data_IF_355749236865
#
_entry.id   IF_355749236865
#
_cell.length_a   1.000
_cell.length_b   1.000
_cell.length_c   1.000
_cell.angle_alpha   90.00
_cell.angle_beta   90.00
_cell.angle_gamma   90.00
#
_symmetry.space_group_name_H-M   'P 1'
#
loop_
_entity.id
_entity.type
_entity.pdbx_description
1 polymer ?
#
# COMPACT_ATOMS: atom_id res chain seq x y z
N UNK A 1 -18.62 -1.21 11.67
CA UNK A 1 -17.46 -1.36 11.70
C UNK A 1 -16.71 -0.75 13.00
N UNK A 2 -16.35 -0.94 14.25
CA UNK A 2 -15.37 -0.20 15.02
C UNK A 2 -14.08 0.63 14.70
N UNK A 3 -14.06 2.17 13.65
CA UNK A 3 -13.58 2.78 13.59
C UNK A 3 -12.16 3.14 14.45
N UNK A 4 -11.23 2.76 14.08
CA UNK A 4 -9.69 3.02 14.99
C UNK A 4 -9.29 4.31 14.71
N UNK A 5 -8.97 4.90 13.95
CA UNK A 5 -8.33 6.29 13.32
C UNK A 5 -8.95 7.42 14.16
N UNK A 6 -10.23 7.56 14.37
CA UNK A 6 -10.59 8.75 15.07
C UNK A 6 -9.61 8.61 16.48
N UNK A 7 -9.66 7.47 17.52
CA UNK A 7 -9.08 7.56 18.64
C UNK A 7 -7.51 7.74 18.49
N UNK A 8 -6.86 6.80 17.72
CA UNK A 8 -5.31 7.10 17.18
C UNK A 8 -5.16 8.60 17.34
N UNK A 9 -5.92 9.44 16.17
CA UNK A 9 -5.51 10.58 16.21
C UNK A 9 -6.03 11.37 17.40
N UNK A 10 -7.07 11.16 18.33
CA UNK A 10 -6.98 11.84 19.60
C UNK A 10 -5.60 11.67 20.70
N UNK A 11 -5.08 10.28 20.71
CA UNK A 11 -4.03 9.96 21.31
C UNK A 11 -2.67 10.56 20.77
N UNK A 12 -2.89 10.78 19.45
CA UNK A 12 -1.27 11.55 18.87
C UNK A 12 -1.64 13.62 19.23
N UNK A 13 -2.42 13.47 18.93
CA UNK A 13 -3.22 15.29 18.90
C UNK A 13 -2.74 15.13 20.78
N UNK A 14 -3.04 14.74 21.71
CA UNK A 14 -2.95 14.79 23.01
C UNK A 14 -1.22 14.65 23.71
N UNK A 15 -0.75 14.44 23.07
CA UNK A 15 0.83 14.22 23.48
C UNK A 15 1.43 14.69 22.33
N UNK A 16 2.24 15.88 21.83
CA UNK A 16 2.13 16.20 20.77
C UNK A 16 4.09 16.21 21.27
N UNK A 17 4.28 16.63 22.40
CA UNK A 17 5.70 16.69 22.69
C UNK A 17 6.25 15.17 22.52
N UNK A 18 5.93 14.00 22.78
CA UNK A 18 5.78 12.67 22.32
C UNK A 18 6.40 12.33 21.20
N UNK A 19 6.56 12.62 19.95
CA UNK A 19 6.95 12.91 18.95
C UNK A 19 8.31 13.59 18.87
N UNK A 20 8.49 14.47 20.03
CA UNK A 20 10.00 14.54 20.51
C UNK A 20 11.08 13.76 20.87
N UNK A 21 10.45 12.85 21.44
CA UNK A 21 11.22 11.55 22.32
C UNK A 21 11.09 10.22 21.33
N UNK A 22 10.34 9.90 20.61
CA UNK A 22 9.96 8.85 19.98
C UNK A 22 10.21 9.00 18.23
N UNK A 23 11.73 8.94 17.92
CA UNK A 23 11.99 9.20 16.47
C UNK A 23 10.83 8.22 15.51
N UNK A 24 10.09 7.23 15.83
CA UNK A 24 9.31 6.42 15.13
C UNK A 24 7.77 6.86 14.88
N UNK A 25 7.59 8.17 15.96
CA UNK A 25 6.25 8.62 15.90
C UNK A 25 5.20 9.03 15.10
N UNK A 26 6.44 9.59 13.67
CA UNK A 26 5.94 9.79 12.28
C UNK A 26 5.21 8.48 11.95
N UNK A 27 5.55 7.17 12.20
CA UNK A 27 5.02 6.28 11.25
C UNK A 27 3.50 6.00 11.89
N UNK A 28 3.04 6.51 13.10
CA UNK A 28 1.67 6.66 14.48
C UNK A 28 0.90 7.20 13.15
N UNK A 29 1.57 8.47 12.58
CA UNK A 29 0.40 9.52 11.76
C UNK A 29 0.34 8.79 10.42
N UNK A 30 1.73 8.40 9.99
CA UNK A 30 1.45 7.16 8.13
C UNK A 30 0.06 6.30 8.45
N UNK A 31 0.37 5.54 9.84
CA UNK A 31 -0.30 4.28 10.04
C UNK A 31 -1.91 5.60 9.97
N UNK A 32 -2.27 6.37 10.53
CA UNK A 32 -3.19 7.06 11.21
C UNK A 32 -4.00 7.29 9.59
N UNK A 33 -3.52 7.92 8.53
CA UNK A 33 -3.71 8.48 7.09
C UNK A 33 -4.09 7.28 7.23
N UNK A 34 -3.27 6.16 6.15
CA UNK A 34 -3.77 5.11 5.71
C UNK A 34 -5.04 4.32 6.55
N UNK A 35 -5.04 4.40 7.50
CA UNK A 35 -6.59 3.69 8.48
C UNK A 35 -7.71 4.48 8.70
N UNK A 36 -7.22 5.95 7.93
CA UNK A 36 -8.63 6.88 7.77
C UNK A 36 -9.73 6.71 6.88
N UNK A 37 -8.36 6.94 5.98
CA UNK A 37 -9.02 6.79 4.38
C UNK A 37 -9.66 5.55 4.35
N UNK A 38 -8.99 4.39 4.66
CA UNK A 38 -9.59 2.84 4.17
C UNK A 38 -10.29 2.49 5.48
N UNK A 39 -10.86 3.22 6.25
CA UNK A 39 -11.53 2.93 7.40
C UNK A 39 -13.33 3.86 6.52
N UNK A 40 -13.31 5.13 6.01
CA UNK A 40 -13.68 5.31 5.41
C UNK A 40 -14.35 5.13 4.19
N UNK A 41 -13.80 4.17 3.51
CA UNK A 41 -14.34 2.91 2.28
C UNK A 41 -14.88 2.29 2.64
N UNK A 42 -14.04 1.20 3.99
CA UNK A 42 -14.87 0.36 4.47
C UNK A 42 -16.54 0.61 5.15
N UNK A 43 -16.46 1.63 5.47
CA UNK A 43 -17.83 2.12 5.77
C UNK A 43 -18.72 2.46 4.59
N UNK A 44 -18.89 2.62 3.26
CA UNK A 44 -19.19 2.92 2.55
C UNK A 44 -19.38 4.29 2.41
N UNK A 45 -18.49 5.25 2.36
CA UNK A 45 -17.87 6.59 1.96
C UNK A 45 -17.45 6.32 0.96
N UNK A 46 -17.25 7.48 0.25
CA UNK A 46 -16.75 8.25 -0.79
C UNK A 46 -15.45 8.47 -0.71
N UNK A 47 -14.18 7.82 -1.69
CA UNK A 47 -13.16 7.64 -1.09
C UNK A 47 -12.56 8.31 -2.87
N UNK A 48 -11.39 9.26 -3.21
CA UNK A 48 -10.66 9.34 -4.46
C UNK A 48 -9.55 8.09 -3.87
N UNK A 49 -9.41 7.42 -5.21
CA UNK A 49 -8.89 5.69 -4.66
C UNK A 49 -7.74 5.78 -6.25
N UNK A 50 -6.79 5.20 -5.78
CA UNK A 50 -5.89 4.78 -6.83
C UNK A 50 -4.89 3.57 -5.92
N UNK A 51 -4.36 2.63 -6.48
CA UNK A 51 -4.54 1.93 -7.83
C UNK A 51 -6.37 1.21 -8.05
N UNK A 52 -6.54 1.04 -6.06
CA UNK A 52 -8.23 0.11 -6.27
C UNK A 52 -8.31 0.47 -4.79
N UNK A 53 -9.81 0.42 -4.63
CA UNK A 53 -10.35 0.64 -3.33
C UNK A 53 -9.84 0.07 -2.05
N UNK A 54 -9.25 -1.31 -2.40
CA UNK A 54 -8.83 -1.97 -1.20
C UNK A 54 -7.09 -1.09 -0.81
N UNK A 55 -6.51 -0.57 -2.03
CA UNK A 55 -5.31 -0.27 -1.06
C UNK A 55 -6.06 1.60 -1.44
N UNK A 56 -7.16 1.99 -1.25
CA UNK A 56 -6.91 3.22 -1.58
C UNK A 56 -6.47 4.72 0.27
N UNK A 57 -6.03 3.88 0.80
CA UNK A 57 -5.11 4.29 2.35
C UNK A 57 -3.57 5.16 1.64
N UNK A 58 -2.99 4.04 0.92
CA UNK A 58 -1.56 4.24 0.43
C UNK A 58 -0.74 5.54 -0.15
N UNK A 59 -1.44 5.29 -0.78
CA UNK A 59 -0.95 6.93 -2.10
C UNK A 59 -1.39 8.19 -0.85
N UNK A 60 -2.36 8.41 -0.23
CA UNK A 60 -2.50 9.85 0.54
C UNK A 60 -1.75 9.86 2.07
N UNK A 61 -1.45 8.72 2.21
CA UNK A 61 -0.86 8.04 3.35
C UNK A 61 0.91 8.89 3.52
N UNK A 62 1.10 8.39 1.98
CA UNK A 62 2.72 8.83 1.98
C UNK A 62 2.74 10.30 1.19
N UNK A 63 1.75 10.72 0.51
CA UNK A 63 2.02 12.19 -0.11
C UNK A 63 1.25 12.93 1.64
N UNK A 64 0.26 12.47 2.62
CA UNK A 64 0.74 13.27 3.91
C UNK A 64 1.88 13.39 4.47
N UNK A 65 2.55 12.07 4.74
CA UNK A 65 4.37 12.27 5.08
C UNK A 65 5.17 12.87 4.07
N UNK A 66 5.15 13.14 3.08
CA UNK A 66 6.00 14.35 2.03
C UNK A 66 5.39 15.67 2.63
N UNK A 67 4.10 15.82 2.74
CA UNK A 67 2.84 17.57 3.21
C UNK A 67 3.53 17.54 4.29
N UNK A 68 3.63 17.02 5.09
CA UNK A 68 3.28 17.17 6.24
C UNK A 68 5.11 17.27 7.78
N UNK A 69 5.64 16.35 7.10
CA UNK A 69 6.95 16.02 7.32
C UNK A 69 8.07 16.49 6.47
N UNK A 70 8.20 16.33 5.39
CA UNK A 70 9.13 17.07 4.42
C UNK A 70 9.36 18.69 4.56
N UNK A 71 10.31 19.55 5.11
CA UNK A 71 10.67 20.83 4.77
C UNK A 71 10.09 21.50 3.36
N UNK A 72 10.55 20.74 2.42
CA UNK A 72 10.61 21.17 0.86
C UNK A 72 9.09 21.07 0.43
N UNK A 73 8.29 20.69 0.82
CA UNK A 73 7.46 20.05 0.14
C UNK A 73 6.04 21.14 0.08
N UNK A 74 6.14 21.48 -1.45
CA UNK A 74 5.05 22.42 -2.27
C UNK A 74 4.13 21.69 -3.16
N UNK A 75 3.03 22.44 -3.63
CA UNK A 75 2.00 22.22 -4.65
C UNK A 75 2.67 21.70 -5.95
N UNK A 76 3.56 22.10 -6.19
CA UNK A 76 4.24 20.89 -7.55
C UNK A 76 5.09 20.27 -7.05
N UNK A 77 5.45 19.29 -6.31
CA UNK A 77 5.98 18.62 -5.10
C UNK A 77 4.68 17.14 -5.08
N UNK A 78 3.40 18.16 -4.96
CA UNK A 78 2.44 17.27 -4.91
C UNK A 78 1.59 16.93 -6.38
N UNK A 79 1.62 17.81 -7.20
CA UNK A 79 1.29 17.26 -8.40
C UNK A 79 2.73 16.15 -9.17
N UNK A 80 3.68 16.51 -8.87
CA UNK A 80 4.75 15.50 -9.24
C UNK A 80 4.61 14.16 -8.70
N UNK A 81 4.45 14.10 -7.29
CA UNK A 81 4.41 12.97 -6.34
C UNK A 81 3.00 12.11 -7.57
N UNK A 82 1.45 12.67 -7.43
CA UNK A 82 0.52 12.01 -8.37
C UNK A 82 0.93 11.77 -9.53
N UNK A 83 1.27 12.38 -10.41
CA UNK A 83 1.72 11.83 -12.04
C UNK A 83 2.38 10.95 -11.60
N UNK A 84 3.74 11.03 -11.16
CA UNK A 84 4.87 9.83 -11.14
C UNK A 84 3.93 8.63 -10.10
N UNK A 85 3.18 8.76 -9.53
CA UNK A 85 2.60 7.47 -9.01
C UNK A 85 1.52 7.18 -10.45
N UNK A 86 0.93 7.80 -10.66
CA UNK A 86 0.30 7.26 -12.16
C UNK A 86 0.78 6.81 -12.98
N UNK A 87 2.15 7.88 -13.13
CA UNK A 87 2.59 6.70 -14.75
C UNK A 87 3.40 5.09 -14.30
N UNK A 88 3.59 5.03 -12.55
CA UNK A 88 3.71 3.85 -12.53
C UNK A 88 2.93 2.81 -12.68
N UNK A 89 1.63 3.62 -11.91
CA UNK A 89 0.32 2.79 -11.90
C UNK A 89 0.02 1.98 -13.33
N UNK A 90 0.12 3.08 -14.35
CA UNK A 90 0.21 2.77 -15.62
C UNK A 90 0.56 1.28 -16.55
N UNK A 91 2.14 1.23 -15.90
CA UNK A 91 2.92 0.11 -16.34
C UNK A 91 2.71 -1.18 -15.86
N UNK A 92 1.70 -1.32 -14.52
CA UNK A 92 1.16 -2.37 -14.08
C UNK A 92 -0.21 -2.95 -14.48
N UNK A 93 -1.22 -1.81 -15.06
CA UNK A 93 -2.37 -1.85 -15.66
C UNK A 93 -2.02 -2.42 -17.04
N UNK A 94 -1.41 -1.84 -17.55
CA UNK A 94 -0.99 -2.67 -19.34
C UNK A 94 -0.38 -3.85 -19.05
N UNK A 95 0.78 -4.04 -18.06
CA UNK A 95 1.43 -5.57 -18.27
C UNK A 95 1.07 -6.51 -17.25
N UNK A 96 0.14 -6.14 -16.32
CA UNK A 96 0.31 -7.30 -15.61
C UNK A 96 -1.80 -6.76 -14.81
N UNK A 97 -2.00 -6.37 -13.80
CA UNK A 97 -3.14 -6.01 -13.37
C UNK A 97 -3.05 -5.40 -12.04
N UNK A 98 -3.75 -4.60 -12.25
CA UNK A 98 -4.01 -3.70 -10.48
C UNK A 98 -5.42 -4.16 -9.40
N UNK A 99 -5.82 -5.24 -10.33
CA UNK A 99 -6.91 -6.03 -9.37
C UNK A 99 -6.86 -6.91 -8.46
N UNK A 100 -7.29 -6.98 -7.41
CA UNK A 100 -6.78 -8.13 -6.08
C UNK A 100 -7.79 -9.32 -6.55
N UNK A 101 -8.95 -9.00 -7.16
CA UNK A 101 -10.14 -10.32 -7.76
C UNK A 101 -9.15 -10.96 -8.89
N UNK A 102 -7.68 -10.13 -9.73
CA UNK A 102 -7.43 -11.24 -10.48
C UNK A 102 -5.88 -11.53 -10.41
N UNK A 103 -5.26 -10.84 -9.46
CA UNK A 103 -3.53 -11.32 -9.10
C UNK A 103 -3.73 -11.16 -7.61
N UNK A 104 -4.29 -10.87 -6.47
CA UNK A 104 -4.02 -10.76 -5.08
C UNK A 104 -3.91 -9.61 -4.76
N UNK A 105 -3.71 -9.38 -3.23
CA UNK A 105 -3.28 -8.06 -2.90
C UNK A 105 -2.17 -7.34 -3.78
N UNK A 106 -0.89 -8.22 -3.83
CA UNK A 106 0.13 -7.87 -4.61
C UNK A 106 -0.51 -6.59 -5.64
N UNK A 107 -1.62 -7.27 -6.24
CA UNK A 107 -2.16 -6.18 -7.13
C UNK A 107 -2.93 -5.15 -6.89
N UNK A 108 -3.20 -4.74 -5.26
CA UNK A 108 -4.01 -4.11 -5.14
C UNK A 108 -3.03 -2.32 -4.21
N UNK A 109 -2.38 -3.32 -3.02
CA UNK A 109 -1.76 -3.21 -1.97
C UNK A 109 0.41 -3.02 -2.42
N UNK A 110 0.44 -3.87 -3.09
CA UNK A 110 1.95 -4.00 -3.65
C UNK A 110 2.15 -2.96 -4.97
N UNK A 111 0.97 -2.89 -5.95
CA UNK A 111 1.28 -1.36 -7.00
C UNK A 111 1.17 -0.43 -5.93
N UNK A 112 -0.08 -0.36 -5.36
CA UNK A 112 0.29 1.39 -4.40
C UNK A 112 1.59 1.43 -3.29
N UNK A 113 2.11 0.77 -3.00
CA UNK A 113 3.42 0.64 -2.39
C UNK A 113 4.34 1.09 -3.65
N UNK A 114 4.46 -0.02 -3.93
CA UNK A 114 5.36 0.60 -5.49
C UNK A 114 5.29 1.93 -6.31
N UNK A 115 3.92 2.39 -6.40
CA UNK A 115 3.16 3.31 -6.85
C UNK A 115 4.38 5.13 -5.94
N UNK A 116 3.80 4.75 -4.70
CA UNK A 116 4.29 5.93 -3.79
C UNK A 116 5.47 5.67 -3.46
N UNK A 117 6.02 4.37 -3.31
CA UNK A 117 7.58 4.14 -3.27
C UNK A 117 8.43 5.47 -4.46
N UNK A 118 8.29 4.90 -5.71
CA UNK A 118 8.76 5.58 -7.02
C UNK A 118 8.35 7.13 -6.37
N UNK A 119 6.78 7.49 -6.53
CA UNK A 119 6.30 8.82 -6.28
C UNK A 119 7.46 9.62 -5.13
N UNK A 120 7.41 8.67 -3.75
CA UNK A 120 8.14 9.50 -3.09
C UNK A 120 9.82 9.97 -3.20
N UNK A 121 10.49 8.91 -3.93
CA UNK A 121 11.87 9.02 -3.99
C UNK A 121 11.44 10.47 -5.21
N UNK A 122 10.83 10.21 -6.32
CA UNK A 122 11.08 11.45 -7.35
C UNK A 122 10.85 12.73 -6.64
N UNK A 123 9.71 12.93 -5.90
CA UNK A 123 9.91 14.47 -4.90
C UNK A 123 10.82 14.87 -4.29
N UNK A 124 11.32 13.50 -3.95
CA UNK A 124 12.90 13.75 -2.78
C UNK A 124 13.83 14.07 -3.32
N UNK A 125 13.93 14.15 -4.66
CA UNK A 125 14.68 14.82 -5.87
C UNK A 125 15.81 13.32 -6.49
N UNK A 126 15.18 12.04 -5.98
CA UNK A 126 15.56 10.89 -6.84
C UNK A 126 15.93 11.03 -8.54
N UNK A 127 16.83 10.59 -9.04
CA UNK A 127 17.14 10.53 -10.54
C UNK A 127 16.09 9.23 -11.04
N UNK A 128 15.83 9.22 -12.12
CA UNK A 128 15.00 8.22 -12.74
C UNK A 128 15.24 6.70 -12.26
N UNK A 129 16.43 6.05 -11.92
CA UNK A 129 16.87 5.13 -12.09
C UNK A 129 16.66 4.82 -10.50
N UNK A 130 16.62 5.93 -9.59
CA UNK A 130 16.37 5.80 -8.33
C UNK A 130 14.87 5.85 -8.34
N UNK A 131 14.13 6.23 -9.00
CA UNK A 131 12.89 6.08 -8.71
C UNK A 131 12.18 4.81 -9.14
N UNK A 132 12.91 4.25 -9.76
CA UNK A 132 12.17 3.11 -10.64
C UNK A 132 12.54 2.08 -9.73
N UNK A 133 14.13 1.80 -8.74
CA UNK A 133 14.65 1.45 -7.76
C UNK A 133 13.21 0.94 -6.62
N UNK A 134 13.43 2.41 -6.14
CA UNK A 134 12.15 2.51 -5.40
C UNK A 134 10.49 1.59 -5.62
N UNK A 135 10.62 2.32 -6.36
CA UNK A 135 8.93 0.89 -7.45
C UNK A 135 9.38 -0.34 -7.46
N UNK A 136 10.49 -0.67 -7.39
CA UNK A 136 10.97 -2.15 -8.08
C UNK A 136 10.52 -2.81 -5.74
N UNK A 137 11.59 -1.93 -5.28
CA UNK A 137 11.46 -2.91 -3.81
C UNK A 137 9.99 -2.19 -2.92
N UNK A 138 9.50 -1.44 -3.75
CA UNK A 138 7.93 -1.47 -3.14
C UNK A 138 6.71 -2.80 -3.74
N UNK A 139 7.51 -2.67 -4.59
CA UNK A 139 6.39 -4.49 -5.25
C UNK A 139 7.16 -5.83 -4.76
N UNK A 140 8.75 -5.39 -5.13
CA UNK A 140 9.09 -6.98 -4.80
C UNK A 140 8.85 -7.59 -3.40
N UNK A 141 8.54 -6.47 -2.19
CA UNK A 141 8.07 -7.20 -0.72
C UNK A 141 6.95 -6.98 -0.34
N UNK A 142 5.87 -7.39 -1.85
CA UNK A 142 4.40 -7.33 -1.49
C UNK A 142 4.12 -8.53 -2.56
N UNK A 143 4.84 -9.12 -3.51
CA UNK A 143 4.99 -10.42 -4.19
C UNK A 143 4.37 -11.66 -3.38
N UNK A 144 3.26 -12.46 -3.91
CA UNK A 144 2.90 -13.64 -3.47
C UNK A 144 1.72 -13.17 -2.29
N UNK A 145 1.37 -11.56 -2.36
CA UNK A 145 0.19 -11.53 -0.83
C UNK A 145 -1.24 -11.91 -1.59
N UNK A 146 -1.64 -12.70 -1.03
CA UNK A 146 -2.54 -13.15 -1.73
C UNK A 146 -4.01 -12.11 -1.47
N UNK A 147 -5.35 -12.05 -1.79
CA UNK A 147 -6.36 -11.53 -1.54
C UNK A 147 -7.22 -12.04 -0.14
N UNK A 148 -7.90 -11.64 0.78
CA UNK A 148 -8.68 -11.98 1.67
C UNK A 148 -9.44 -11.36 2.24
N UNK A 149 -10.39 -11.18 1.68
CA UNK A 149 -11.62 -10.09 1.98
C UNK A 149 -13.04 -11.06 2.68
N UNK A 150 -12.91 -10.04 3.77
CA UNK A 150 -13.89 -10.83 4.41
C UNK A 150 -15.36 -10.43 4.40
N UNK A 151 -16.29 -11.42 3.95
CA UNK A 151 -17.45 -11.40 3.16
C UNK A 151 -17.32 -10.46 1.64
N UNK A 152 -16.09 -10.74 1.31
CA UNK A 152 -16.56 -9.69 0.16
C UNK A 152 -16.62 -8.11 0.33
N UNK A 153 -15.79 -7.95 0.98
CA UNK A 153 -15.46 -6.53 1.84
C UNK A 153 -14.25 -5.91 2.14
N UNK A 154 -13.83 -4.92 1.89
CA UNK A 154 -12.57 -4.39 2.14
C UNK A 154 -12.79 -3.93 3.90
N UNK A 155 -12.05 -5.00 4.64
CA UNK A 155 -12.23 -4.86 6.17
C UNK A 155 -11.05 -5.11 6.68
N UNK A 156 -10.75 -5.61 8.00
CA UNK A 156 -9.24 -5.30 8.81
C UNK A 156 -7.74 -5.91 8.17
N UNK A 157 -7.72 -7.02 7.27
CA UNK A 157 -7.07 -7.03 7.06
C UNK A 157 -6.31 -6.05 6.03
N UNK A 158 -7.38 -5.34 5.12
CA UNK A 158 -7.08 -4.32 4.17
C UNK A 158 -6.27 -2.90 4.80
N UNK A 159 -6.97 -2.75 5.80
CA UNK A 159 -6.81 -1.48 6.59
C UNK A 159 -5.56 -1.77 6.85
N UNK A 160 -5.25 -2.63 7.56
CA UNK A 160 -4.02 -2.62 8.29
C UNK A 160 -2.93 -2.83 6.83
N UNK A 161 -3.03 -3.72 6.05
CA UNK A 161 -2.23 -3.92 4.84
C UNK A 161 -1.85 -2.63 4.26
N UNK A 162 -2.88 -1.72 4.39
CA UNK A 162 -2.70 0.27 3.75
C UNK A 162 -1.63 0.34 4.25
N UNK A 163 -2.04 0.48 6.06
CA UNK A 163 -0.55 1.07 6.87
C UNK A 163 0.33 0.54 6.59
N UNK A 164 0.64 -0.75 6.54
CA UNK A 164 2.02 -1.44 6.25
C UNK A 164 2.87 -1.19 5.04
N UNK A 165 1.77 -0.96 4.21
CA UNK A 165 2.31 -0.82 2.62
C UNK A 165 2.75 0.36 2.77
N UNK A 166 2.41 2.05 3.76
CA UNK A 166 2.45 3.11 3.47
C UNK A 166 3.86 3.12 4.24
N UNK A 167 4.22 2.14 5.09
CA UNK A 167 5.06 2.75 5.49
C UNK A 167 6.40 2.02 4.92
N UNK A 168 6.02 0.51 4.16
CA UNK A 168 7.07 -0.33 3.32
C UNK A 168 7.55 1.13 1.90
N UNK A 169 6.31 1.60 1.21
CA UNK A 169 6.70 2.22 0.59
C UNK A 169 7.75 3.92 0.72
N UNK A 170 7.32 4.34 2.34
CA UNK A 170 8.75 5.73 2.66
C UNK A 170 9.58 4.68 2.74
N UNK A 171 9.90 3.50 3.46
CA UNK A 171 11.20 3.15 3.25
C UNK A 171 11.60 2.41 1.91
N UNK A 172 11.04 1.97 1.01
CA UNK A 172 11.84 1.64 -0.19
C UNK A 172 12.51 3.06 -0.83
N UNK A 173 11.44 3.80 -1.21
CA UNK A 173 12.19 4.95 -1.41
C UNK A 173 13.30 5.95 -0.65
N UNK A 174 13.30 5.77 0.84
CA UNK A 174 14.96 5.76 1.17
C UNK A 174 15.73 5.10 0.91
N UNK A 175 15.61 3.92 0.62
CA UNK A 175 16.50 2.75 0.85
C UNK A 175 16.80 3.05 -1.12
N UNK A 176 16.24 3.42 -1.96
CA UNK A 176 16.74 3.73 -2.70
C UNK A 176 17.22 5.38 -3.56
N UNK A 177 16.93 5.92 -2.64
CA UNK A 177 17.10 7.51 -2.60
C UNK A 177 18.98 7.50 -1.98
N UNK A 178 19.36 6.48 -0.71
CA UNK A 178 20.51 6.44 -0.34
C UNK A 178 21.55 5.34 -1.23
N UNK A 179 21.17 4.93 -2.32
CA UNK A 179 22.28 4.11 -3.39
C UNK A 179 22.25 4.70 -4.83
N UNK A 180 22.53 4.52 -5.67
CA UNK A 180 23.48 5.38 -7.19
C UNK A 180 21.89 5.11 -7.96
N UNK A 181 21.39 4.14 -7.77
CA UNK A 181 20.36 3.81 -8.63
C UNK A 181 20.66 2.55 -9.41
N UNK A 182 21.53 2.23 -9.57
CA UNK A 182 22.03 0.93 -9.62
C UNK A 182 21.30 -0.66 -9.19
N UNK A 183 21.09 -1.33 -9.88
CA UNK A 183 19.95 -2.63 -9.06
C UNK A 183 19.99 -3.54 -10.04
N UNK A 184 19.70 -4.52 -9.43
CA UNK A 184 19.63 -6.05 -10.04
C UNK A 184 18.66 -6.26 -10.84
N UNK A 185 17.68 -5.68 -10.02
CA UNK A 185 15.96 -6.19 -10.48
C UNK A 185 15.23 -5.16 -11.05
N UNK A 186 14.85 -5.22 -12.50
CA UNK A 186 14.31 -3.59 -13.27
C UNK A 186 12.63 -4.67 -12.47
N UNK A 187 12.16 -3.28 -12.43
CA UNK A 187 10.87 -2.91 -11.95
C UNK A 187 9.70 -3.91 -13.05
N UNK A 188 10.10 -3.93 -14.51
CA UNK A 188 9.31 -5.13 -15.52
C UNK A 188 9.73 -6.20 -15.37
N UNK A 189 10.62 -6.56 -14.93
CA UNK A 189 10.95 -8.20 -14.35
C UNK A 189 9.74 -8.54 -13.02
N UNK A 190 9.38 -7.38 -12.42
CA UNK A 190 9.07 -7.53 -11.10
C UNK A 190 7.51 -7.33 -11.64
N UNK A 191 6.94 -6.92 -12.53
CA UNK A 191 5.78 -6.62 -12.96
C UNK A 191 5.39 -7.76 -13.90
N UNK A 192 6.47 -8.38 -14.19
CA UNK A 192 6.15 -9.92 -14.84
C UNK A 192 5.83 -11.15 -13.62
N UNK A 193 7.17 -10.84 -12.82
CA UNK A 193 6.59 -11.76 -11.45
C UNK A 193 5.57 -11.47 -11.21
N UNK A 194 4.98 -10.63 -10.90
CA UNK A 194 3.51 -10.38 -10.31
C UNK A 194 2.74 -11.33 -11.02
N UNK A 195 2.59 -10.77 -12.48
CA UNK A 195 1.69 -11.66 -13.55
C UNK A 195 1.45 -12.92 -13.39
N UNK A 196 2.70 -13.33 -13.42
CA UNK A 196 2.95 -14.83 -12.97
C UNK A 196 2.68 -15.57 -11.78
N UNK A 197 2.50 -14.78 -10.88
CA UNK A 197 2.38 -15.37 -9.90
C UNK A 197 1.03 -15.13 -9.30
N UNK A 198 0.48 -14.20 -9.90
CA UNK A 198 -0.89 -13.98 -9.74
C UNK A 198 -1.97 -14.92 -10.39
N UNK A 199 -1.33 -15.52 -11.66
CA UNK A 199 -1.82 -16.09 -12.78
C UNK A 199 -1.86 -17.98 -11.62
N UNK A 200 -1.08 -18.58 -10.97
CA UNK A 200 -0.46 -19.26 -10.26
C UNK A 200 -1.67 -18.97 -9.26
N UNK A 201 -2.02 -18.15 -8.64
CA UNK A 201 -2.39 -17.96 -7.41
C UNK A 201 -3.88 -18.06 -7.62
N UNK A 202 -4.28 -18.42 -9.32
CA UNK A 202 -5.86 -18.68 -9.69
C UNK A 202 -5.78 -20.45 -9.64
N UNK A 203 -4.47 -20.89 -10.18
CA UNK A 203 -4.32 -22.12 -10.47
C UNK A 203 -4.41 -22.93 -9.29
N UNK A 204 -3.81 -22.77 -8.64
CA UNK A 204 -3.41 -23.22 -6.98
C UNK A 204 -4.57 -23.44 -5.98
N UNK A 205 -5.36 -22.22 -5.99
CA UNK A 205 -5.71 -21.71 -4.79
C UNK A 205 -7.30 -21.55 -4.90
N UNK A 206 -7.67 -21.38 -6.38
CA UNK A 206 -8.86 -21.32 -6.67
C UNK A 206 -9.37 -23.12 -7.89
N UNK A 207 -8.64 -23.42 -7.67
CA UNK A 207 -8.77 -24.88 -8.52
C UNK A 207 -10.05 -25.45 -8.11
N UNK A 208 -10.39 -26.90 -8.42
CA UNK A 208 -11.91 -27.03 -8.32
C UNK A 208 -12.32 -26.85 -7.16
N UNK A 209 -12.27 -26.23 -6.27
CA UNK A 209 -12.87 -26.02 -5.05
C UNK A 209 -13.91 -24.68 -4.91
N UNK A 210 -15.15 -25.26 -4.88
CA UNK A 210 -16.74 -24.31 -5.04
C UNK A 210 -15.61 -23.26 -3.93
N UNK A 211 -16.26 -22.02 -4.23
CA UNK A 211 -15.75 -20.68 -3.88
C UNK A 211 -16.06 -21.20 -2.80
N UNK A 212 -14.80 -20.76 -1.62
CA UNK A 212 -14.82 -20.98 -0.33
C UNK A 212 -15.27 -19.46 0.37
N UNK A 213 -16.61 -19.09 0.23
CA UNK A 213 -16.90 -17.81 0.80
C UNK A 213 -16.10 -17.44 2.22
N UNK A 214 -15.81 -16.69 2.44
CA UNK A 214 -15.54 -15.93 4.18
C UNK A 214 -16.06 -16.38 4.84
N UNK A 215 -17.39 -16.97 4.53
CA UNK A 215 -18.39 -17.59 5.74
C UNK A 215 -18.08 -18.62 6.47
N UNK A 216 -17.22 -19.48 5.47
CA UNK A 216 -16.73 -20.98 6.12
C UNK A 216 -15.53 -20.63 7.19
N UNK A 217 -14.68 -19.71 7.02
CA UNK A 217 -13.74 -19.66 7.99
C UNK A 217 -14.30 -19.12 9.40
N UNK A 218 -15.22 -18.78 9.58
CA UNK A 218 -15.35 -18.95 11.04
C UNK A 218 -16.19 -19.95 11.66
N UNK A 219 -16.14 -21.30 11.12
CA UNK A 219 -16.32 -22.32 11.54
C UNK A 219 -14.65 -23.20 11.91
N UNK A 220 -14.08 -22.41 11.63
CA UNK A 220 -12.74 -22.98 12.22
C UNK A 220 -11.50 -22.43 13.17
N UNK A 221 -12.32 -21.25 13.63
CA UNK A 221 -11.87 -20.02 14.72
C UNK A 221 -13.18 -20.70 15.82
N UNK A 222 -14.00 -20.76 15.29
CA UNK A 222 -14.88 -21.48 16.84
C UNK A 222 -14.63 -22.84 17.67
N UNK A 223 -13.98 -23.99 17.09
CA UNK A 223 -13.45 -24.94 17.21
C UNK A 223 -12.00 -24.77 18.06
N UNK A 224 -11.78 -23.80 18.17
CA UNK A 224 -10.25 -24.10 19.45
C UNK A 224 -10.18 -22.80 20.57
N UNK A 225 -11.63 -22.96 20.83
CA UNK A 225 -12.94 -22.53 22.40
C UNK A 225 -13.05 -23.50 23.10
N UNK A 226 -12.47 -24.69 23.48
CA UNK A 226 -13.17 -25.63 24.31
C UNK A 226 -11.20 -26.23 25.32
#
# INVERSE_FOLDING_TARGET
MKRGAPGLHRSLSANPEKGLRDPLSMLDWVNLYAMAVNEENAAGGRVVTAPTNGAAGIIPAVLHYYDRFWHTADEQGIVDFLLTAAAIGILYKENASISGAEVGCQGEVGVACSMAAGALAAVLGGSPEQVENAAEIGMEHNLGLTCDPVGGLVQIPCIERNAMGSVKAINAARMAHSGDGQHYVALDKVIKTMRETGADMKTEIQGDRPWRTCGQRHRVLSLSRS
#
